data_IF_222760392433
#
_entry.id   IF_222760392433
#
_cell.length_a   1.000
_cell.length_b   1.000
_cell.length_c   1.000
_cell.angle_alpha   90.00
_cell.angle_beta   90.00
_cell.angle_gamma   90.00
#
_symmetry.space_group_name_H-M   'P 1'
#
loop_
_entity.id
_entity.type
_entity.pdbx_description
1 polymer ?
#
# COMPACT_ATOMS: atom_id res chain seq x y z
N UNK A 1 28.92 -4.84 -25.52
CA UNK A 1 28.13 -5.22 -26.38
C UNK A 1 26.99 -5.16 -25.32
N UNK A 2 26.54 -6.33 -24.21
CA UNK A 2 25.87 -6.46 -23.36
C UNK A 2 25.21 -5.09 -22.41
N UNK A 3 26.03 -4.12 -22.17
CA UNK A 3 25.72 -3.11 -21.71
C UNK A 3 24.59 -1.97 -22.68
N UNK A 4 24.61 -2.23 -23.21
CA UNK A 4 24.06 -1.18 -24.38
C UNK A 4 22.08 -2.06 -24.95
N UNK A 5 22.54 -3.64 -24.60
CA UNK A 5 21.62 -4.46 -24.88
C UNK A 5 20.44 -4.33 -23.50
N UNK A 6 21.20 -4.14 -22.55
CA UNK A 6 20.44 -3.94 -21.14
C UNK A 6 20.10 -2.68 -20.94
N UNK A 7 20.44 -1.13 -21.50
CA UNK A 7 20.04 -0.46 -21.32
C UNK A 7 18.82 0.17 -22.76
N UNK A 8 19.63 -0.43 -24.00
CA UNK A 8 18.07 -0.31 -24.72
C UNK A 8 16.90 -1.38 -24.25
N UNK A 9 16.80 -2.18 -23.50
CA UNK A 9 15.94 -3.37 -23.01
C UNK A 9 14.86 -2.62 -21.85
N UNK A 10 15.68 -1.56 -21.11
CA UNK A 10 15.23 -0.91 -20.18
C UNK A 10 14.37 -0.04 -20.32
N UNK A 11 15.01 0.72 -21.66
CA UNK A 11 14.69 2.14 -21.89
C UNK A 11 13.49 2.06 -22.20
N UNK A 12 12.33 1.44 -22.56
CA UNK A 12 11.39 1.57 -23.20
C UNK A 12 10.14 1.10 -21.67
N UNK A 13 10.81 0.43 -20.74
CA UNK A 13 9.85 0.31 -19.57
C UNK A 13 10.45 1.66 -18.85
N UNK A 14 11.62 2.18 -18.60
CA UNK A 14 11.08 3.50 -17.94
C UNK A 14 10.87 4.78 -18.57
N UNK A 15 10.67 4.83 -20.10
CA UNK A 15 10.20 5.34 -20.45
C UNK A 15 8.10 5.37 -20.92
N UNK A 16 8.13 4.39 -20.35
CA UNK A 16 6.30 4.27 -20.32
C UNK A 16 5.64 3.78 -18.71
N UNK A 17 6.68 4.45 -17.86
CA UNK A 17 6.02 4.55 -16.45
C UNK A 17 5.40 5.80 -15.84
N UNK A 18 4.24 5.54 -15.83
CA UNK A 18 2.78 6.62 -15.70
C UNK A 18 3.15 6.96 -14.08
N UNK A 19 2.99 8.29 -13.74
CA UNK A 19 2.92 8.54 -12.14
C UNK A 19 2.22 7.13 -11.38
N UNK A 20 1.42 6.87 -11.98
CA UNK A 20 -0.39 6.07 -11.41
C UNK A 20 -0.13 4.72 -11.25
N UNK A 21 1.25 4.16 -12.51
CA UNK A 21 1.64 3.01 -12.32
C UNK A 21 3.01 2.30 -10.60
N UNK A 22 3.29 3.75 -10.91
CA UNK A 22 4.56 3.76 -9.97
C UNK A 22 3.21 3.61 -8.43
N UNK A 23 2.61 4.21 -8.45
CA UNK A 23 1.76 4.15 -7.00
C UNK A 23 1.00 3.08 -6.70
N UNK A 24 0.76 2.30 -7.89
CA UNK A 24 -0.30 0.93 -8.00
C UNK A 24 1.37 -0.05 -7.26
N UNK A 25 2.41 0.38 -7.64
CA UNK A 25 3.33 -0.80 -7.08
C UNK A 25 4.15 -0.28 -5.80
N UNK A 26 4.08 1.08 -6.14
CA UNK A 26 4.46 1.46 -4.42
C UNK A 26 3.23 1.00 -3.40
N UNK A 27 2.09 0.91 -3.43
CA UNK A 27 1.39 0.84 -2.78
C UNK A 27 1.45 -0.70 -2.51
N UNK A 28 1.36 -1.26 -3.22
CA UNK A 28 1.85 -2.94 -3.13
C UNK A 28 2.81 -3.44 -2.54
N UNK A 29 3.70 -2.92 -2.48
CA UNK A 29 5.36 -2.85 -1.46
C UNK A 29 5.32 -2.47 -0.67
N UNK A 30 4.44 -1.51 -0.33
CA UNK A 30 4.50 -0.99 1.17
C UNK A 30 3.60 -1.45 1.95
N UNK A 31 2.55 -1.28 1.75
CA UNK A 31 0.89 -1.97 2.64
C UNK A 31 1.25 -3.52 2.60
N UNK A 32 1.20 -4.14 1.36
CA UNK A 32 1.20 -5.44 0.76
C UNK A 32 2.52 -6.26 1.68
N UNK A 33 3.81 -6.37 0.90
CA UNK A 33 4.83 -6.73 1.52
C UNK A 33 5.68 -6.13 2.62
N UNK A 34 5.69 -5.10 2.83
CA UNK A 34 6.34 -4.54 3.42
C UNK A 34 5.85 -4.41 4.74
N UNK A 35 4.46 -4.31 5.33
CA UNK A 35 3.99 -4.34 5.97
C UNK A 35 4.03 -5.65 6.48
N UNK A 36 3.33 -6.54 5.82
CA UNK A 36 3.15 -8.12 6.18
C UNK A 36 4.71 -8.75 6.76
N UNK A 37 5.44 -8.50 6.00
CA UNK A 37 6.68 -9.09 6.36
C UNK A 37 7.32 -8.20 7.81
N UNK A 38 7.53 -6.64 7.63
CA UNK A 38 7.57 -6.46 9.05
C UNK A 38 6.47 -6.73 10.23
N UNK A 39 5.59 -7.16 9.79
CA UNK A 39 4.35 -7.69 11.23
C UNK A 39 4.75 -9.13 11.41
N UNK A 40 4.36 -9.85 10.74
CA UNK A 40 5.07 -11.42 10.65
C UNK A 40 6.68 -11.25 11.77
N UNK A 41 7.46 -10.74 11.08
CA UNK A 41 8.86 -11.21 11.53
C UNK A 41 8.72 -10.11 13.71
N UNK A 42 8.10 -8.90 13.23
CA UNK A 42 7.61 -8.79 14.89
C UNK A 42 6.79 -10.05 15.21
N UNK A 43 6.35 -10.20 15.01
CA UNK A 43 5.30 -11.39 16.17
C UNK A 43 6.81 -12.83 16.32
N UNK A 44 7.14 -13.24 15.08
CA UNK A 44 8.36 -14.26 15.31
C UNK A 44 9.21 -14.24 16.57
N UNK A 45 9.83 -12.56 16.14
CA UNK A 45 10.73 -12.30 17.46
C UNK A 45 9.88 -11.94 18.98
N UNK A 46 9.15 -11.37 18.89
CA UNK A 46 9.03 -10.60 20.13
C UNK A 46 7.52 -11.64 20.74
N UNK A 47 7.32 -12.64 20.03
CA UNK A 47 5.88 -13.67 20.38
C UNK A 47 4.42 -13.05 19.51
N UNK A 48 3.53 -13.82 19.47
CA UNK A 48 2.03 -13.06 18.65
C UNK A 48 1.64 -11.86 19.44
N UNK A 49 1.99 -12.24 20.26
CA UNK A 49 1.20 -10.93 21.33
C UNK A 49 1.51 -9.22 21.17
N UNK A 50 2.55 -9.41 20.51
CA UNK A 50 3.41 -7.96 20.13
C UNK A 50 2.53 -7.11 19.06
N UNK A 51 1.64 -7.75 18.86
CA UNK A 51 0.27 -7.27 17.81
C UNK A 51 -0.60 -6.71 18.32
N UNK A 52 -1.29 -5.95 18.22
CA UNK A 52 -2.40 -4.96 19.21
C UNK A 52 -3.48 -5.69 18.47
N UNK A 53 -2.94 -5.91 17.22
CA UNK A 53 -4.63 -5.96 16.09
C UNK A 53 -5.22 -7.87 16.34
N UNK A 54 -6.21 -8.30 17.01
CA UNK A 54 -5.98 -9.50 17.50
C UNK A 54 -6.45 -10.21 16.19
N UNK A 55 -7.48 -9.66 14.92
CA UNK A 55 -6.96 -10.32 13.65
C UNK A 55 -6.19 -10.97 13.28
N UNK A 56 -5.01 -10.23 12.94
CA UNK A 56 -3.59 -10.22 12.16
C UNK A 56 -3.00 -11.23 13.51
N UNK A 57 -2.83 -10.90 14.68
CA UNK A 57 -2.24 -12.00 15.72
C UNK A 57 -3.24 -13.34 15.67
N UNK A 58 -4.60 -13.46 15.60
CA UNK A 58 -5.16 -15.10 14.97
C UNK A 58 -4.51 -15.75 13.71
N UNK A 59 -4.46 -14.44 12.95
CA UNK A 59 -3.58 -15.10 11.01
C UNK A 59 -2.53 -15.54 11.89
N UNK A 60 -1.88 -14.83 12.50
CA UNK A 60 -0.27 -15.29 12.83
C UNK A 60 -0.07 -16.75 13.06
N UNK A 61 -1.19 -16.83 14.68
CA UNK A 61 -0.93 -18.48 15.41
C UNK A 61 -1.69 -19.14 14.63
N UNK A 62 -2.79 -18.96 13.67
CA UNK A 62 -3.42 -20.24 12.95
C UNK A 62 -2.23 -20.86 12.05
N UNK A 63 -1.46 -19.54 11.08
CA UNK A 63 -1.09 -19.46 9.32
C UNK A 63 0.61 -19.76 9.49
N UNK A 64 1.26 -19.38 10.55
CA UNK A 64 2.30 -18.99 11.22
C UNK A 64 3.03 -17.77 10.33
N UNK A 65 4.51 -17.19 9.50
CA UNK A 65 5.03 -16.31 9.13
C UNK A 65 4.53 -16.52 8.03
N UNK A 66 4.59 -17.31 7.14
CA UNK A 66 4.38 -17.83 5.71
C UNK A 66 3.35 -17.38 5.33
N UNK A 67 2.09 -17.80 5.88
CA UNK A 67 0.61 -17.36 5.85
C UNK A 67 0.35 -15.82 5.68
N UNK A 68 0.79 -15.78 7.22
CA UNK A 68 -0.05 -13.92 7.26
C UNK A 68 0.94 -13.31 6.11
N UNK A 69 2.18 -13.33 6.43
CA UNK A 69 2.71 -12.74 4.53
C UNK A 69 1.66 -12.86 3.52
N UNK A 70 1.56 -14.16 2.95
CA UNK A 70 0.92 -14.59 1.76
C UNK A 70 -0.82 -13.36 1.85
N UNK A 71 -1.27 -13.78 3.04
CA UNK A 71 -2.24 -13.53 3.42
C UNK A 71 -2.49 -11.83 2.86
N UNK A 72 -1.50 -11.21 3.63
CA UNK A 72 -1.48 -9.58 3.49
C UNK A 72 -1.20 -9.46 2.34
N UNK A 73 -0.35 -9.94 1.53
CA UNK A 73 -0.14 -9.59 -0.25
C UNK A 73 -1.39 -9.66 -1.07
N UNK A 74 -2.03 -11.25 -0.48
CA UNK A 74 -2.70 -11.40 -0.98
C UNK A 74 -4.40 -10.12 -0.98
N UNK A 75 -4.51 -9.95 0.42
CA UNK A 75 -6.06 -8.90 0.80
C UNK A 75 -5.08 -7.14 0.12
N UNK A 76 -4.46 -6.81 -0.05
CA UNK A 76 -3.36 -5.81 -1.16
C UNK A 76 -3.63 -6.02 -2.34
N UNK A 77 -3.15 -7.31 -2.90
CA UNK A 77 -3.87 -7.60 -4.40
C UNK A 77 -4.89 -7.32 -4.79
N UNK A 78 -6.32 -7.66 -4.08
CA UNK A 78 -7.62 -7.62 -4.00
C UNK A 78 -7.71 -6.12 -3.96
N UNK A 79 -7.68 -5.35 -3.04
CA UNK A 79 -7.86 -3.73 -3.23
C UNK A 79 -7.24 -3.10 -4.34
N UNK A 80 -6.02 -3.48 -4.69
CA UNK A 80 -6.04 -2.82 -5.66
C UNK A 80 -6.32 -2.97 -6.84
N UNK A 81 -6.59 -4.34 -7.29
CA UNK A 81 -7.47 -5.26 -8.16
C UNK A 81 -9.04 -4.31 -8.38
N UNK A 82 -9.46 -4.25 -6.85
CA UNK A 82 -10.58 -3.55 -7.11
C UNK A 82 -10.85 -2.05 -7.56
N UNK A 83 -10.17 -1.42 -6.75
CA UNK A 83 -9.40 0.31 -7.00
C UNK A 83 -9.12 0.28 -8.71
N UNK A 84 -8.49 -0.71 -9.25
CA UNK A 84 -8.17 -0.59 -10.31
C UNK A 84 -9.53 -0.89 -11.48
N UNK A 85 -10.37 -1.89 -11.33
CA UNK A 85 -11.74 -1.95 -12.05
C UNK A 85 -12.45 -1.16 -11.86
N UNK A 86 -12.21 -0.02 -10.53
CA UNK A 86 -13.07 0.88 -10.02
C UNK A 86 -13.21 2.38 -11.38
N UNK A 87 -11.68 2.16 -11.67
CA UNK A 87 -10.86 3.50 -12.90
C UNK A 87 -11.69 2.78 -14.01
N UNK A 88 -11.20 1.33 -14.42
CA UNK A 88 -12.08 0.70 -16.02
C UNK A 88 -13.24 1.16 -15.99
N UNK A 89 -13.96 0.93 -15.32
CA UNK A 89 -15.73 0.43 -14.94
C UNK A 89 -16.16 2.13 -15.46
N UNK A 90 -15.22 3.30 -14.51
CA UNK A 90 -16.01 4.71 -14.26
C UNK A 90 -15.78 5.13 -15.90
N UNK A 91 -17.19 6.07 -15.82
CA UNK A 91 -17.76 6.67 -17.20
C UNK A 91 -17.17 8.14 -16.94
N UNK A 92 -16.33 8.58 -16.08
CA UNK A 92 -15.78 9.73 -15.79
C UNK A 92 -14.13 9.58 -15.94
N UNK A 93 -13.12 10.55 -16.18
CA UNK A 93 -11.73 10.25 -15.81
C UNK A 93 -12.06 10.69 -14.12
N UNK A 94 -11.27 9.82 -13.74
CA UNK A 94 -11.30 9.60 -12.17
C UNK A 94 -9.52 9.28 -11.64
N UNK A 95 -8.87 9.87 -12.26
CA UNK A 95 -6.98 9.41 -12.48
C UNK A 95 -6.73 10.01 -11.34
N UNK A 96 -6.84 11.34 -10.68
CA UNK A 96 -6.86 11.83 -9.81
C UNK A 96 -7.37 11.67 -8.05
N UNK A 97 -8.93 10.99 -8.88
CA UNK A 97 -9.41 10.25 -7.72
C UNK A 97 -8.42 8.63 -6.85
N UNK A 98 -8.08 8.15 -7.98
CA UNK A 98 -7.47 7.01 -7.90
C UNK A 98 -6.16 6.95 -7.39
N UNK A 99 -5.65 8.60 -7.75
CA UNK A 99 -3.87 8.54 -6.97
C UNK A 99 -4.19 8.65 -5.94
N UNK A 100 -4.81 9.79 -5.61
CA UNK A 100 -5.40 9.97 -3.89
C UNK A 100 -5.10 9.19 -3.14
N UNK A 101 -6.51 7.71 -3.67
CA UNK A 101 -6.33 6.65 -2.70
C UNK A 101 -5.18 6.16 -2.56
N UNK A 102 -4.31 5.67 -3.77
CA UNK A 102 -3.19 5.21 -3.65
C UNK A 102 -2.23 5.81 -2.93
N UNK A 103 -2.35 6.88 -2.74
CA UNK A 103 -1.65 7.88 -1.58
C UNK A 103 -1.44 7.42 -0.56
N UNK A 104 -2.93 7.89 0.20
CA UNK A 104 -3.20 7.04 1.53
C UNK A 104 -3.15 5.36 1.50
N UNK A 105 -3.12 4.58 0.66
CA UNK A 105 -2.79 3.93 0.79
C UNK A 105 -1.33 3.52 1.63
N UNK A 106 -0.19 4.02 0.77
CA UNK A 106 1.40 4.40 0.30
C UNK A 106 1.50 4.66 1.96
N UNK A 107 0.67 5.84 2.55
CA UNK A 107 1.37 6.93 3.67
C UNK A 107 0.51 5.22 4.91
N UNK A 108 -0.27 4.64 4.95
CA UNK A 108 -0.70 3.68 5.56
C UNK A 108 0.19 2.39 5.47
N UNK A 109 0.68 1.98 4.69
CA UNK A 109 1.62 1.30 4.51
C UNK A 109 2.99 1.45 5.33
N UNK A 110 3.64 2.53 5.10
CA UNK A 110 4.68 2.51 5.54
C UNK A 110 4.79 3.37 6.85
N UNK A 111 3.28 3.47 7.70
CA UNK A 111 3.07 3.83 9.01
C UNK A 111 2.72 1.94 9.36
N UNK A 112 2.45 1.42 8.69
CA UNK A 112 2.71 0.15 9.74
C UNK A 112 3.65 -0.69 9.13
N UNK A 113 4.77 -0.21 8.15
CA UNK A 113 6.38 -0.89 8.80
C UNK A 113 7.01 0.03 9.36
N UNK A 114 6.79 1.06 9.59
CA UNK A 114 7.29 2.04 10.65
C UNK A 114 6.73 1.56 12.30
N UNK A 115 5.53 1.48 12.50
CA UNK A 115 5.18 1.14 13.60
C UNK A 115 5.73 -0.31 14.26
N UNK A 116 5.99 -1.29 13.15
CA UNK A 116 6.40 -2.44 13.58
C UNK A 116 7.61 -2.65 13.51
N UNK A 117 8.73 -1.83 13.00
CA UNK A 117 10.22 -1.76 13.18
C UNK A 117 10.08 -1.20 14.53
N UNK A 118 9.81 0.11 14.76
CA UNK A 118 9.70 0.71 16.28
C UNK A 118 9.44 -0.12 16.87
N UNK A 119 8.59 -1.09 17.41
CA UNK A 119 7.91 -2.53 18.19
C UNK A 119 9.36 -3.21 18.10
N UNK A 120 9.88 -3.58 17.52
CA UNK A 120 11.12 -4.57 17.08
C UNK A 120 12.30 -3.64 18.02
N UNK A 121 12.38 -2.23 17.45
CA UNK A 121 13.47 -1.54 18.47
C UNK A 121 13.34 -1.26 19.88
N UNK A 122 12.06 -1.34 20.20
CA UNK A 122 11.56 -1.31 21.94
C UNK A 122 11.32 0.21 21.87
N UNK A 123 11.01 1.34 20.76
CA UNK A 123 10.99 2.77 21.01
C UNK A 123 9.06 2.27 20.85
N UNK A 124 9.06 3.52 21.15
CA UNK A 124 7.44 4.20 21.39
C UNK A 124 6.89 4.24 19.73
N UNK A 125 5.79 3.82 19.48
CA UNK A 125 5.16 3.26 18.34
C UNK A 125 3.79 4.08 18.05
N UNK A 126 3.24 3.73 17.00
CA UNK A 126 1.85 4.22 16.80
C UNK A 126 1.22 3.00 16.95
N UNK A 127 0.02 2.56 17.50
CA UNK A 127 -1.02 2.26 17.89
C UNK A 127 -1.88 1.57 16.36
N UNK A 128 -2.09 0.55 16.12
CA UNK A 128 -2.85 0.33 14.91
C UNK A 128 -4.16 1.01 14.63
N UNK A 129 -4.91 1.38 15.65
CA UNK A 129 -6.03 2.15 15.87
C UNK A 129 -5.47 3.61 15.15
N UNK A 130 -4.92 3.75 15.64
CA UNK A 130 -3.99 5.15 14.79
C UNK A 130 -3.89 5.06 13.62
N UNK A 131 -3.20 4.35 13.19
CA UNK A 131 -2.44 4.24 11.78
C UNK A 131 -4.00 4.30 10.45
N UNK A 132 -5.27 3.47 11.43
CA UNK A 132 -6.55 2.83 10.80
C UNK A 132 -7.11 4.50 10.55
N UNK A 133 -7.09 5.20 11.29
CA UNK A 133 -8.07 6.38 11.52
C UNK A 133 -7.16 7.73 10.65
N UNK A 134 -6.02 7.85 10.60
CA UNK A 134 -5.21 8.69 9.64
C UNK A 134 -5.06 7.78 7.99
N UNK A 135 -5.47 6.83 8.09
CA UNK A 135 -5.83 6.06 6.30
C UNK A 135 -6.50 6.59 6.36
N UNK A 136 -8.03 6.33 7.14
CA UNK A 136 -9.68 7.32 6.76
C UNK A 136 -9.51 8.23 6.25
N UNK A 137 -8.76 9.23 7.09
CA UNK A 137 -8.56 10.78 6.91
C UNK A 137 -7.73 11.02 5.63
N UNK A 138 -6.76 10.26 5.69
CA UNK A 138 -6.11 10.61 4.54
C UNK A 138 -6.96 10.08 3.19
N UNK A 139 -7.19 8.96 2.91
CA UNK A 139 -8.59 8.46 2.04
C UNK A 139 -9.64 9.30 1.42
N UNK A 140 -10.14 10.48 2.32
CA UNK A 140 -11.46 11.61 2.55
C UNK A 140 -10.30 12.60 1.83
N UNK A 141 -9.44 12.71 2.42
CA UNK A 141 -8.66 14.23 2.12
C UNK A 141 -8.39 14.56 0.54
N UNK A 142 -7.73 12.81 0.33
CA UNK A 142 -6.87 13.14 -0.72
C UNK A 142 -7.78 12.56 -2.05
N UNK A 143 -8.57 11.56 -2.04
CA UNK A 143 -10.13 11.72 -2.87
C UNK A 143 -10.67 12.72 -2.92
N UNK A 144 -11.30 13.23 -1.92
CA UNK A 144 -11.71 14.38 -1.88
C UNK A 144 -11.33 15.57 -3.38
N UNK A 145 -10.17 15.72 -2.80
CA UNK A 145 -9.11 16.97 -3.39
C UNK A 145 -9.18 16.03 -5.13
N UNK A 146 -8.63 14.85 -5.28
CA UNK A 146 -8.73 13.94 -6.57
C UNK A 146 -9.58 14.23 -7.28
N UNK A 147 -11.26 14.13 -6.85
CA UNK A 147 -12.52 14.25 -7.39
C UNK A 147 -12.62 15.44 -7.74
N UNK A 148 -11.90 16.94 -7.10
CA UNK A 148 -12.26 18.11 -7.14
C UNK A 148 -11.50 18.39 -8.59
N UNK A 149 -10.29 17.73 -8.35
CA UNK A 149 -9.31 17.96 -9.69
C UNK A 149 -10.14 17.50 -11.22
N UNK A 150 -10.35 16.25 -11.12
CA UNK A 150 -10.63 15.29 -11.82
C UNK A 150 -11.89 16.16 -12.54
N UNK A 151 -12.84 16.62 -11.74
CA UNK A 151 -14.12 17.24 -12.57
C UNK A 151 -13.93 19.04 -12.73
N UNK A 152 -13.20 19.66 -11.99
CA UNK A 152 -12.82 20.83 -12.49
C UNK A 152 -11.48 21.67 -13.18
N UNK A 153 -10.35 21.01 -13.19
CA UNK A 153 -9.15 20.78 -13.95
C UNK A 153 -9.01 20.05 -14.53
N UNK A 154 -9.14 18.84 -14.53
CA UNK A 154 -8.82 17.97 -15.94
C UNK A 154 -9.57 17.85 -16.86
N UNK A 155 -10.88 18.24 -16.42
CA UNK A 155 -11.69 18.16 -17.64
C UNK A 155 -11.85 18.79 -18.95
N UNK A 156 -10.62 19.75 -19.01
CA UNK A 156 -10.36 20.56 -20.55
C UNK A 156 -9.06 20.54 -20.89
N UNK A 157 -8.71 19.07 -20.79
CA UNK A 157 -7.47 18.60 -21.71
C UNK A 157 -7.82 17.55 -22.85
#
# INVERSE_FOLDING_TARGET
>A
MLMRLILKALLPIVYNITLQRVLYLTAFITFGIGDGITSAYMMEVQGPFSESNPLIRDLFMTMGFEGMVLTKIWVTFMMLLATYMVQVRSKENIYWTINGFLIAQIAAGVSGIYANMSALAGSVHPEASDIVLLYFILVLILTGTGSFIDKHVAYKA
#
